data_IF_648777875387
#
_entry.id   IF_648777875387
#
_cell.length_a   1.000
_cell.length_b   1.000
_cell.length_c   1.000
_cell.angle_alpha   90.00
_cell.angle_beta   90.00
_cell.angle_gamma   90.00
#
_symmetry.space_group_name_H-M   'P 1'
#
loop_
_entity.id
_entity.type
_entity.pdbx_description
1 polymer ?
#
# COMPACT_ATOMS: atom_id res chain seq x y z
N UNK A 1 41.44 -21.71 -27.05
CA UNK A 1 40.24 -22.23 -27.06
C UNK A 1 39.11 -22.17 -25.73
N UNK A 2 38.32 -21.11 -25.90
CA UNK A 2 37.10 -20.64 -25.51
C UNK A 2 35.80 -21.02 -25.46
N UNK A 3 35.38 -21.17 -24.95
CA UNK A 3 33.96 -22.25 -25.44
C UNK A 3 33.21 -21.54 -24.60
N UNK A 4 32.02 -20.43 -25.63
CA UNK A 4 31.13 -19.12 -25.04
C UNK A 4 30.08 -20.36 -24.61
N UNK A 5 29.34 -19.69 -23.22
CA UNK A 5 28.37 -20.54 -22.97
C UNK A 5 27.10 -19.61 -23.24
N UNK A 6 26.74 -20.22 -23.68
CA UNK A 6 25.63 -19.40 -24.32
C UNK A 6 24.31 -19.78 -23.52
N UNK A 7 24.08 -18.36 -22.27
CA UNK A 7 22.84 -17.95 -21.63
C UNK A 7 21.54 -18.00 -22.21
N UNK A 8 20.46 -18.74 -22.51
CA UNK A 8 19.33 -19.02 -23.29
C UNK A 8 18.70 -17.69 -22.51
N UNK A 9 18.02 -16.50 -22.86
CA UNK A 9 17.11 -15.97 -21.85
C UNK A 9 16.29 -16.42 -20.70
N UNK A 10 16.11 -16.41 -20.18
CA UNK A 10 14.23 -16.59 -19.29
C UNK A 10 13.53 -16.46 -19.36
N UNK A 11 12.74 -16.79 -19.95
CA UNK A 11 11.59 -16.70 -20.65
C UNK A 11 10.52 -16.11 -19.56
N UNK A 12 10.06 -14.83 -19.43
CA UNK A 12 9.34 -13.76 -18.71
C UNK A 12 8.03 -14.34 -19.00
N UNK A 13 7.53 -15.03 -17.35
CA UNK A 13 6.33 -15.84 -16.97
C UNK A 13 5.57 -14.44 -17.86
N UNK A 14 4.35 -14.42 -18.58
CA UNK A 14 2.95 -13.23 -18.99
C UNK A 14 2.50 -13.08 -17.18
N UNK A 15 2.93 -12.13 -17.51
CA UNK A 15 1.57 -11.31 -16.15
C UNK A 15 0.73 -11.18 -16.89
N UNK A 16 -0.33 -12.38 -16.46
CA UNK A 16 -2.14 -12.55 -16.96
C UNK A 16 -2.77 -11.68 -16.53
N UNK A 17 -2.97 -10.57 -16.96
CA UNK A 17 -4.30 -9.87 -16.54
C UNK A 17 -5.62 -10.42 -16.49
N UNK A 18 -6.25 -10.56 -15.48
CA UNK A 18 -7.56 -11.87 -15.74
C UNK A 18 -8.14 -10.81 -14.41
N UNK A 19 -9.90 -10.35 -15.17
CA UNK A 19 -10.67 -10.06 -14.27
C UNK A 19 -11.19 -11.25 -13.01
N UNK A 20 -10.78 -11.35 -12.25
CA UNK A 20 -11.11 -12.14 -11.02
C UNK A 20 -11.39 -11.71 -9.58
N UNK A 21 -12.13 -10.66 -9.73
CA UNK A 21 -12.83 -9.69 -8.59
C UNK A 21 -14.44 -9.91 -9.19
N UNK A 22 -15.03 -11.01 -9.74
CA UNK A 22 -16.89 -11.03 -9.62
C UNK A 22 -17.03 -11.58 -8.66
N UNK A 23 -17.54 -10.45 -8.03
CA UNK A 23 -19.20 -11.57 -7.35
C UNK A 23 -20.17 -10.96 -8.58
N UNK A 24 -21.34 -11.87 -8.07
CA UNK A 24 -22.64 -12.09 -9.24
C UNK A 24 -23.06 -11.16 -9.26
N UNK A 25 -22.89 -9.91 -8.85
CA UNK A 25 -23.44 -8.43 -9.37
C UNK A 25 -23.18 -8.10 -10.34
N UNK A 26 -23.36 -7.38 -11.62
CA UNK A 26 -23.29 -7.14 -12.76
C UNK A 26 -21.99 -5.75 -13.10
N UNK A 27 -21.40 -5.05 -11.90
CA UNK A 27 -20.90 -3.64 -12.02
C UNK A 27 -19.57 -3.52 -11.06
N UNK A 28 -18.90 -4.14 -10.37
CA UNK A 28 -17.37 -4.01 -10.21
C UNK A 28 -16.21 -4.92 -10.24
N UNK A 29 -16.30 -5.05 -11.54
CA UNK A 29 -14.74 -5.93 -12.23
C UNK A 29 -14.08 -4.88 -11.98
N UNK A 30 -12.80 -5.07 -10.81
CA UNK A 30 -11.45 -4.55 -10.48
C UNK A 30 -10.62 -5.05 -11.96
N UNK A 31 -9.92 -4.09 -12.37
CA UNK A 31 -9.02 -4.51 -13.41
C UNK A 31 -7.84 -4.93 -12.37
N UNK A 32 -7.14 -5.92 -12.33
CA UNK A 32 -6.17 -6.16 -11.07
C UNK A 32 -4.93 -6.75 -12.34
N UNK A 33 -3.53 -6.34 -11.65
CA UNK A 33 -2.32 -7.35 -11.73
C UNK A 33 -1.71 -7.78 -11.42
N UNK A 34 -1.65 -9.22 -11.27
CA UNK A 34 -0.71 -9.93 -10.21
C UNK A 34 -0.53 -11.73 -11.03
N UNK A 35 0.48 -12.20 -10.16
CA UNK A 35 0.73 -13.40 -10.97
C UNK A 35 -0.10 -14.56 -9.86
N UNK A 36 -0.38 -16.03 -10.09
CA UNK A 36 -0.90 -17.08 -9.78
C UNK A 36 -0.15 -16.95 -8.26
N UNK A 37 1.00 -17.08 -8.06
CA UNK A 37 1.48 -17.40 -6.68
C UNK A 37 1.42 -16.06 -6.01
N UNK A 38 0.66 -14.87 -6.07
CA UNK A 38 0.38 -14.04 -5.46
C UNK A 38 -0.82 -14.30 -4.98
N UNK A 39 -1.85 -14.84 -5.81
CA UNK A 39 -3.23 -15.46 -5.26
C UNK A 39 -2.62 -17.01 -4.17
N UNK A 40 -2.36 -17.36 -4.64
CA UNK A 40 -1.72 -18.17 -3.49
C UNK A 40 -1.17 -18.62 -2.39
N UNK A 41 -0.53 -17.12 -2.25
CA UNK A 41 0.00 -16.34 -0.92
C UNK A 41 -1.29 -16.23 -0.23
N UNK A 42 -1.58 -15.31 -0.88
CA UNK A 42 -2.54 -14.34 -0.15
C UNK A 42 -3.81 -15.62 0.38
N UNK A 43 -4.12 -16.34 -0.63
CA UNK A 43 -5.44 -17.64 0.30
C UNK A 43 -4.45 -18.04 0.93
N UNK A 44 -3.30 -18.49 1.11
CA UNK A 44 -2.77 -19.36 2.33
C UNK A 44 -2.82 -18.69 3.50
N UNK A 45 -2.74 -17.07 3.06
CA UNK A 45 -2.21 -16.44 4.97
C UNK A 45 -3.50 -16.00 5.09
N UNK A 46 -4.32 -15.96 4.38
CA UNK A 46 -5.96 -15.35 4.95
C UNK A 46 -6.33 -17.05 5.51
N UNK A 47 -6.38 -18.36 4.56
CA UNK A 47 -6.81 -19.46 5.44
C UNK A 47 -5.93 -20.03 6.82
N UNK A 48 -4.68 -19.76 6.91
CA UNK A 48 -4.32 -19.84 7.78
C UNK A 48 -4.63 -19.18 9.04
N UNK A 49 -4.44 -17.67 8.76
CA UNK A 49 -5.05 -16.99 9.83
C UNK A 49 -6.91 -17.20 10.22
N UNK A 50 -7.56 -17.67 9.43
CA UNK A 50 -9.29 -18.44 9.84
C UNK A 50 -8.52 -19.46 10.81
N UNK A 51 -7.81 -20.31 10.57
CA UNK A 51 -7.19 -21.49 11.27
C UNK A 51 -7.09 -21.64 12.73
N UNK A 52 -6.60 -20.47 13.19
CA UNK A 52 -5.90 -20.03 14.63
C UNK A 52 -7.26 -20.46 15.36
N UNK A 53 -6.56 -21.16 16.92
CA UNK A 53 -7.14 -21.13 17.76
C UNK A 53 -7.61 -19.76 18.59
N UNK A 54 -6.68 -19.07 18.83
CA UNK A 54 -6.86 -17.97 19.18
C UNK A 54 -6.35 -16.90 18.32
N UNK A 55 -7.16 -15.66 18.80
CA UNK A 55 -6.72 -14.49 17.51
C UNK A 55 -5.47 -13.94 17.96
N UNK A 56 -4.62 -13.18 17.50
CA UNK A 56 -3.52 -12.54 17.83
C UNK A 56 -4.00 -11.47 18.22
N UNK A 57 -3.09 -10.49 18.92
CA UNK A 57 -3.35 -9.36 19.69
C UNK A 57 -3.47 -7.99 18.31
N UNK A 58 -2.26 -8.40 17.88
CA UNK A 58 -2.51 -7.24 16.36
C UNK A 58 -2.34 -8.48 15.12
N UNK A 59 -3.48 -8.18 14.17
CA UNK A 59 -3.46 -9.11 13.25
C UNK A 59 -2.58 -8.15 11.95
N UNK A 60 -1.98 -6.58 12.05
CA UNK A 60 -0.79 -6.42 11.86
C UNK A 60 0.36 -6.56 11.89
N UNK A 61 0.74 -6.95 12.81
CA UNK A 61 2.04 -7.83 13.21
C UNK A 61 2.46 -9.14 13.22
N UNK A 62 1.01 -9.88 13.34
CA UNK A 62 1.04 -11.01 12.72
C UNK A 62 1.56 -11.53 11.11
N UNK A 63 0.18 -10.61 10.12
CA UNK A 63 0.69 -10.65 8.68
C UNK A 63 1.96 -9.97 8.23
N UNK A 64 2.41 -9.03 9.30
CA UNK A 64 4.02 -8.36 8.68
C UNK A 64 5.12 -9.05 8.76
N UNK A 65 4.57 -10.28 9.93
CA UNK A 65 5.76 -10.91 10.16
C UNK A 65 5.73 -12.03 9.33
N UNK A 66 5.01 -12.40 8.16
CA UNK A 66 5.15 -13.28 7.14
C UNK A 66 5.62 -12.46 5.86
N UNK A 67 5.93 -11.48 5.79
CA UNK A 67 6.98 -10.76 4.82
C UNK A 67 8.32 -10.66 4.91
N UNK A 68 8.67 -10.97 6.16
CA UNK A 68 10.16 -11.24 7.10
C UNK A 68 10.87 -11.75 5.46
N UNK A 69 12.14 -11.41 4.98
CA UNK A 69 12.74 -11.89 4.07
C UNK A 69 12.11 -11.31 2.23
N UNK A 70 11.37 -10.53 2.53
CA UNK A 70 10.75 -10.30 0.88
C UNK A 70 11.75 -9.32 0.29
N UNK A 71 12.29 -9.30 -0.43
CA UNK A 71 12.94 -8.54 -1.16
C UNK A 71 12.40 -6.92 -1.21
N UNK A 72 13.30 -5.53 -0.65
CA UNK A 72 12.86 -4.50 -0.50
C UNK A 72 13.34 -4.14 -2.13
N UNK A 73 12.03 -3.82 -3.49
CA UNK A 73 12.19 -3.23 -4.64
C UNK A 73 11.14 -2.02 -4.49
N UNK A 74 11.72 -0.51 -4.76
CA UNK A 74 10.86 0.34 -4.99
C UNK A 74 9.68 0.49 -6.66
N UNK A 75 8.72 1.12 -6.65
CA UNK A 75 8.58 1.06 -8.25
C UNK A 75 7.61 0.43 -8.96
N UNK A 76 7.40 -0.94 -8.06
CA UNK A 76 6.11 -1.99 -8.24
C UNK A 76 5.25 -2.06 -9.02
N UNK A 77 4.80 -0.45 -8.49
CA UNK A 77 3.69 -0.02 -8.94
C UNK A 77 3.20 0.71 -10.58
N UNK A 78 4.74 1.13 -11.05
CA UNK A 78 4.83 2.19 -11.95
C UNK A 78 5.14 1.62 -13.37
N UNK A 79 5.22 0.24 -13.48
CA UNK A 79 5.53 -0.82 -14.02
C UNK A 79 4.65 -0.94 -15.89
N UNK A 80 3.89 -0.64 -15.65
CA UNK A 80 3.06 -0.35 -16.78
C UNK A 80 3.05 1.41 -17.12
N UNK A 81 1.98 1.35 -18.32
CA UNK A 81 1.57 2.56 -18.93
C UNK A 81 -0.06 3.03 -18.06
N UNK A 82 -0.76 2.14 -17.95
CA UNK A 82 -2.01 2.29 -17.03
C UNK A 82 -2.01 1.87 -15.77
N UNK A 83 -2.80 2.11 -15.28
CA UNK A 83 -2.85 2.70 -13.60
C UNK A 83 -4.26 1.19 -13.51
N UNK A 84 -3.68 0.51 -12.43
CA UNK A 84 -4.30 -0.58 -12.34
C UNK A 84 -4.12 -1.16 -10.80
N UNK A 85 -4.87 -1.82 -10.35
CA UNK A 85 -4.94 -2.64 -8.87
C UNK A 85 -3.42 -3.63 -8.63
N UNK A 86 -2.28 -3.31 -8.93
CA UNK A 86 -1.31 -4.16 -8.77
C UNK A 86 -0.79 -4.71 -7.48
N UNK A 87 -1.05 -6.16 -7.53
CA UNK A 87 -0.64 -7.12 -6.12
C UNK A 87 0.39 -7.90 -6.62
N UNK A 88 1.99 -7.34 -5.35
CA UNK A 88 2.88 -8.06 -5.55
C UNK A 88 3.30 -8.13 -4.45
N UNK A 89 3.41 -9.84 -4.18
CA UNK A 89 3.94 -10.31 -2.89
C UNK A 89 5.10 -10.89 -2.77
N UNK A 90 5.84 -10.43 -4.02
CA UNK A 90 7.49 -10.84 -4.01
C UNK A 90 8.13 -10.07 -3.77
N UNK A 91 7.74 -8.83 -4.16
CA UNK A 91 8.67 -7.11 -4.10
C UNK A 91 7.68 -6.45 -3.51
N UNK A 92 8.81 -5.82 -2.36
CA UNK A 92 7.91 -4.81 -1.39
C UNK A 92 8.78 -3.76 -1.61
N UNK A 93 7.97 -2.25 -1.26
CA UNK A 93 8.66 -1.36 -0.41
C UNK A 93 7.89 -1.22 0.87
N UNK A 94 8.00 -0.02 1.27
CA UNK A 94 7.37 0.15 2.47
C UNK A 94 6.16 0.40 2.67
N UNK A 95 5.87 1.35 1.40
CA UNK A 95 4.51 1.93 1.02
C UNK A 95 3.31 0.59 0.85
N UNK A 96 4.24 -0.32 0.04
CA UNK A 96 3.08 -1.22 -0.92
C UNK A 96 2.91 -2.26 0.23
N UNK A 97 4.04 -2.72 1.16
CA UNK A 97 4.19 -3.48 2.57
C UNK A 97 3.09 -3.04 3.51
N UNK A 98 2.91 -1.73 3.95
CA UNK A 98 1.97 -1.43 4.84
C UNK A 98 0.33 -1.55 3.93
N UNK A 99 0.34 -1.29 3.05
CA UNK A 99 -1.09 -1.48 1.99
C UNK A 99 -1.38 -3.11 2.29
N UNK A 100 -0.31 -4.11 1.97
CA UNK A 100 -0.94 -5.24 1.79
C UNK A 100 -1.12 -5.59 3.16
N UNK A 101 -0.05 -5.59 3.82
CA UNK A 101 -0.77 -6.23 5.54
C UNK A 101 -1.82 -4.96 6.08
N UNK A 102 -2.09 -4.00 5.84
CA UNK A 102 -3.55 -3.36 6.22
C UNK A 102 -4.51 -4.39 5.46
N UNK A 103 -4.41 -4.77 3.95
CA UNK A 103 -5.93 -5.18 3.50
C UNK A 103 -5.97 -6.37 4.05
N UNK A 104 -4.74 -7.18 4.41
CA UNK A 104 -5.09 -8.36 5.22
C UNK A 104 -5.46 -9.10 6.56
N UNK A 105 -4.96 -7.61 7.34
CA UNK A 105 -5.56 -7.34 8.23
C UNK A 105 -7.53 -6.75 8.32
N UNK A 106 -7.76 -6.10 7.06
CA UNK A 106 -9.59 -5.73 6.93
C UNK A 106 -9.73 -7.09 6.64
N UNK A 107 -9.16 -8.04 5.61
CA UNK A 107 -10.23 -9.20 5.88
C UNK A 107 -10.45 -10.02 6.84
N UNK A 108 -9.69 -10.11 7.77
CA UNK A 108 -9.99 -10.39 8.96
C UNK A 108 -11.00 -9.61 10.11
N UNK A 109 -10.47 -8.44 10.23
CA UNK A 109 -11.51 -7.80 11.09
C UNK A 109 -13.22 -7.49 10.43
N UNK A 110 -13.59 -7.76 8.90
CA UNK A 110 -14.74 -7.92 8.28
C UNK A 110 -15.07 -9.12 8.42
N UNK A 111 -16.43 -8.91 7.31
CA UNK A 111 -17.33 -9.87 7.52
C UNK A 111 -17.39 -10.90 5.79
N UNK A 112 -16.58 -10.40 5.29
CA UNK A 112 -15.89 -10.56 4.17
C UNK A 112 -15.96 -12.32 3.36
N UNK A 113 -15.71 -12.64 2.83
CA UNK A 113 -14.89 -14.02 2.09
C UNK A 113 -13.80 -14.80 3.01
N UNK A 114 -12.89 -13.77 2.69
CA UNK A 114 -11.55 -14.10 3.28
C UNK A 114 -10.88 -14.66 2.16
N UNK A 115 -10.85 -14.24 0.95
CA UNK A 115 -10.46 -14.89 -0.16
C UNK A 115 -9.66 -13.89 -0.83
N UNK A 116 -8.61 -14.03 -2.33
CA UNK A 116 -8.11 -12.90 -2.84
C UNK A 116 -9.26 -12.17 -3.32
N UNK A 117 -10.33 -12.26 -3.57
CA UNK A 117 -11.06 -11.43 -4.01
C UNK A 117 -11.71 -10.26 -3.17
N UNK A 118 -11.22 -10.60 -1.98
CA UNK A 118 -11.78 -9.96 -0.92
C UNK A 118 -10.77 -8.96 -0.42
N UNK A 119 -9.40 -9.86 -0.18
CA UNK A 119 -8.23 -8.85 0.09
C UNK A 119 -7.80 -7.44 -1.43
N UNK A 120 -8.76 -7.93 -2.81
CA UNK A 120 -8.40 -6.88 -3.42
C UNK A 120 -9.67 -6.01 -3.42
N UNK A 121 -10.48 -6.15 -3.05
CA UNK A 121 -11.18 -5.16 -2.43
C UNK A 121 -11.00 -4.12 -1.36
N UNK A 122 -10.34 -4.58 0.10
CA UNK A 122 -9.76 -4.09 0.75
C UNK A 122 -8.19 -3.41 0.37
N UNK A 123 -7.49 -3.97 -0.46
CA UNK A 123 -6.20 -2.95 -1.21
C UNK A 123 -6.37 -1.75 -1.78
N UNK A 124 -7.59 -2.05 -2.63
CA UNK A 124 -8.30 -0.72 -3.47
C UNK A 124 -8.73 0.13 -2.57
N UNK A 125 -9.12 0.23 -1.38
CA UNK A 125 -9.48 1.20 -0.39
C UNK A 125 -8.62 1.45 0.43
N UNK A 126 -7.44 0.61 0.36
CA UNK A 126 -6.41 0.84 1.50
C UNK A 126 -5.67 2.14 0.50
N UNK A 127 -5.30 1.44 -0.98
CA UNK A 127 -4.52 2.36 -1.67
C UNK A 127 -4.94 3.42 -2.46
N UNK A 128 -6.14 3.79 -2.76
CA UNK A 128 -6.97 4.79 -3.73
C UNK A 128 -7.64 5.88 -2.41
N UNK A 129 -8.10 6.77 -3.00
CA UNK A 129 -8.90 7.69 -2.57
C UNK A 129 -10.08 7.35 -3.30
N UNK A 130 -11.11 6.81 -2.22
CA UNK A 130 -12.42 6.51 -2.70
C UNK A 130 -12.93 5.05 -2.81
N UNK A 131 -11.23 4.24 -3.08
CA UNK A 131 -11.25 3.25 -3.77
C UNK A 131 -11.39 3.21 -5.15
N UNK A 132 -11.03 4.41 -5.62
CA UNK A 132 -11.23 5.05 -7.70
C UNK A 132 -9.87 4.65 -7.89
N UNK A 133 -9.55 3.62 -8.74
CA UNK A 133 -8.63 3.22 -9.24
C UNK A 133 -8.11 4.02 -10.68
N UNK A 134 -7.48 5.36 -10.25
CA UNK A 134 -6.74 6.37 -11.28
C UNK A 134 -5.44 6.76 -10.40
N UNK A 135 -4.48 6.63 -11.29
CA UNK A 135 -3.12 7.54 -11.32
C UNK A 135 -3.04 8.42 -9.96
N UNK A 136 -4.04 9.41 -10.29
CA UNK A 136 -3.88 10.80 -9.44
C UNK A 136 -5.45 10.24 -8.27
N UNK A 137 -5.99 9.14 -8.55
CA UNK A 137 -6.22 9.17 -6.79
C UNK A 137 -5.32 7.96 -5.80
N UNK A 138 -4.33 7.61 -6.50
CA UNK A 138 -3.48 6.34 -5.60
C UNK A 138 -2.70 7.40 -4.69
N UNK A 139 -2.98 6.80 -3.59
CA UNK A 139 -2.34 7.75 -2.54
C UNK A 139 -0.81 8.15 -2.19
N UNK A 140 -0.31 8.97 -3.09
CA UNK A 140 1.28 9.08 -3.73
C UNK A 140 2.04 9.59 -2.38
N UNK A 141 1.11 10.12 -1.60
CA UNK A 141 2.23 10.89 -0.15
C UNK A 141 1.20 10.20 1.12
N UNK A 142 2.62 9.92 1.49
CA UNK A 142 2.24 9.50 2.93
C UNK A 142 0.84 9.86 3.95
N UNK A 143 1.04 11.41 3.63
CA UNK A 143 -0.04 12.15 4.59
C UNK A 143 -1.47 12.29 4.08
N UNK A 144 -1.65 12.00 2.56
CA UNK A 144 -3.16 11.87 1.84
C UNK A 144 -3.21 10.45 2.55
N UNK A 145 -2.05 9.58 2.35
CA UNK A 145 -2.45 8.25 2.78
C UNK A 145 -3.09 7.89 4.40
N UNK A 146 -2.77 8.83 5.14
CA UNK A 146 -3.13 8.37 6.36
C UNK A 146 -4.44 9.19 6.41
N UNK A 147 -4.88 10.47 6.01
CA UNK A 147 -5.75 11.53 6.07
C UNK A 147 -6.99 10.23 5.32
N UNK A 148 -7.45 10.29 4.54
CA UNK A 148 -7.81 9.01 3.68
C UNK A 148 -8.48 7.75 4.13
N UNK A 149 -7.65 6.67 5.00
CA UNK A 149 -7.42 6.13 5.46
C UNK A 149 -8.22 6.14 6.99
N UNK A 150 -7.76 7.44 7.84
CA UNK A 150 -8.39 7.46 8.82
C UNK A 150 -10.36 8.46 8.45
N UNK A 151 -10.43 8.53 6.89
CA UNK A 151 -12.02 9.26 7.12
C UNK A 151 -12.38 7.34 6.47
N UNK A 152 -12.12 6.74 5.79
CA UNK A 152 -12.71 5.61 5.60
C UNK A 152 -12.78 4.65 7.12
N UNK A 153 -12.05 5.17 7.78
CA UNK A 153 -11.99 4.00 9.35
C UNK A 153 -11.62 2.68 9.08
N UNK A 154 -10.18 3.16 8.47
CA UNK A 154 -9.22 2.15 8.40
C UNK A 154 -8.32 2.20 9.29
N UNK A 155 -7.60 3.33 9.59
CA UNK A 155 -6.92 3.67 10.64
C UNK A 155 -6.95 5.10 11.78
N UNK A 156 -6.48 4.97 12.74
CA UNK A 156 -6.34 5.93 13.54
C UNK A 156 -5.71 7.03 13.38
N UNK A 157 -5.21 8.04 13.54
CA UNK A 157 -4.28 9.23 13.17
C UNK A 157 -3.81 9.27 14.54
N UNK A 158 -2.52 9.07 15.16
CA UNK A 158 -2.48 8.83 16.84
C UNK A 158 -1.61 10.16 16.95
N UNK A 159 -1.13 11.38 15.74
CA UNK A 159 -0.35 12.86 15.84
C UNK A 159 -0.58 13.70 16.63
N UNK A 160 -2.12 13.17 16.69
CA UNK A 160 -2.67 14.72 17.96
C UNK A 160 -2.61 14.20 19.43
N UNK A 161 -1.97 12.90 20.12
CA UNK A 161 -2.00 12.78 21.47
C UNK A 161 -0.64 12.83 22.08
N UNK A 162 -0.36 13.57 23.33
CA UNK A 162 0.74 13.73 23.81
C UNK A 162 1.63 12.55 23.19
N UNK A 163 2.94 11.88 23.22
CA UNK A 163 4.47 13.02 22.97
C UNK A 163 4.37 14.30 21.67
N UNK A 164 3.65 13.63 20.91
CA UNK A 164 3.59 14.79 19.47
C UNK A 164 2.98 16.74 19.70
N UNK A 165 4.50 16.70 20.11
CA UNK A 165 4.44 18.25 20.33
C UNK A 165 4.93 19.49 19.47
N UNK A 166 5.49 18.64 18.39
CA UNK A 166 5.90 20.02 17.89
C UNK A 166 5.13 19.81 16.21
N UNK A 167 5.23 20.85 15.64
CA UNK A 167 4.64 20.84 14.71
C UNK A 167 4.92 21.42 13.55
N UNK A 168 4.88 20.68 12.05
CA UNK A 168 5.62 21.25 11.19
C UNK A 168 4.62 21.39 10.03
N UNK A 169 4.76 22.56 9.24
CA UNK A 169 4.06 23.26 8.20
C UNK A 169 4.54 22.43 6.82
N UNK A 170 3.25 21.63 6.16
CA UNK A 170 4.30 21.26 4.84
C UNK A 170 4.00 22.00 3.87
N UNK A 171 4.50 21.76 2.65
CA UNK A 171 4.66 22.52 1.60
C UNK A 171 5.01 21.16 0.46
N UNK A 172 4.18 20.79 -0.49
CA UNK A 172 4.30 19.96 -1.52
C UNK A 172 3.87 20.48 -2.33
N UNK A 173 5.11 20.22 -3.66
CA UNK A 173 4.88 20.01 -5.08
C UNK A 173 5.93 19.50 -6.05
N UNK A 174 6.16 18.19 -5.09
CA UNK A 174 7.51 16.99 -5.61
C UNK A 174 7.46 16.77 -6.81
N UNK A 175 5.93 16.08 -7.43
CA UNK A 175 5.80 15.21 -8.43
C UNK A 175 5.69 15.77 -9.49
N UNK A 176 4.53 17.35 -9.52
CA UNK A 176 4.58 18.37 -10.24
C UNK A 176 5.94 19.03 -10.31
N UNK A 177 6.63 19.21 -9.52
CA UNK A 177 7.87 19.86 -10.21
C UNK A 177 9.10 18.77 -10.88
N UNK A 178 9.22 17.37 -10.60
CA UNK A 178 9.46 16.37 -10.93
C UNK A 178 8.89 15.45 -11.83
N UNK A 179 8.12 15.99 -12.87
CA UNK A 179 6.82 15.10 -13.85
C UNK A 179 7.82 14.10 -14.64
N UNK A 180 9.02 14.41 -14.94
CA UNK A 180 9.84 13.93 -15.74
C UNK A 180 10.41 12.75 -14.66
N UNK A 181 10.74 12.56 -13.69
CA UNK A 181 10.99 11.19 -13.41
C UNK A 181 9.82 10.37 -13.00
N UNK A 182 8.54 10.37 -13.73
CA UNK A 182 7.55 9.48 -13.14
C UNK A 182 7.16 8.99 -14.00
N UNK A 183 7.28 8.07 -14.78
CA UNK A 183 6.75 7.10 -16.33
C UNK A 183 5.21 7.00 -16.26
N UNK A 184 3.96 7.51 -15.66
CA UNK A 184 2.73 7.75 -15.97
C UNK A 184 2.63 9.06 -16.09
N UNK A 185 3.21 10.29 -15.03
CA UNK A 185 2.99 11.39 -15.16
C UNK A 185 3.54 12.20 -16.45
N UNK A 186 5.07 11.35 -17.03
CA UNK A 186 5.56 12.44 -18.44
C UNK A 186 4.58 12.00 -19.46
N UNK A 187 4.19 13.09 -20.02
CA UNK A 187 3.78 13.80 -21.08
C UNK A 187 1.98 13.38 -20.98
N UNK A 188 1.36 13.02 -19.29
CA UNK A 188 0.17 13.14 -19.10
C UNK A 188 -0.53 14.09 -18.54
N UNK A 189 -1.08 15.29 -19.35
CA UNK A 189 -1.46 16.60 -18.93
C UNK A 189 -2.63 16.67 -17.96
N UNK A 190 -3.34 15.18 -18.03
CA UNK A 190 -4.94 15.11 -16.95
C UNK A 190 -4.24 14.62 -15.51
N UNK A 191 -3.47 13.46 -15.92
CA UNK A 191 -2.57 12.68 -14.59
C UNK A 191 -1.90 14.27 -13.97
N UNK A 192 -0.96 14.75 -14.43
CA UNK A 192 -0.31 16.07 -14.07
C UNK A 192 -1.36 17.25 -13.22
N UNK A 193 -2.37 17.46 -13.82
CA UNK A 193 -3.64 18.17 -13.16
C UNK A 193 -4.04 17.36 -11.71
N UNK A 194 -4.22 16.52 -11.95
CA UNK A 194 -4.92 15.71 -10.46
C UNK A 194 -4.02 15.33 -9.46
N UNK A 195 -2.27 15.44 -10.30
CA UNK A 195 -1.26 15.57 -8.83
C UNK A 195 -1.69 16.86 -8.56
N UNK A 196 -1.57 17.53 -9.04
CA UNK A 196 -1.59 19.18 -8.98
C UNK A 196 -2.53 19.83 -7.55
N UNK A 197 -3.65 19.34 -7.96
CA UNK A 197 -4.79 19.31 -7.43
C UNK A 197 -4.74 18.72 -6.17
N UNK A 198 -4.25 17.18 -5.82
CA UNK A 198 -3.63 16.80 -4.68
C UNK A 198 -2.44 17.44 -4.18
N UNK A 199 -1.56 17.97 -4.87
CA UNK A 199 -0.22 18.79 -3.80
C UNK A 199 -0.87 20.08 -3.62
N UNK A 200 -1.83 20.48 -3.78
CA UNK A 200 -2.39 22.17 -3.65
C UNK A 200 -3.39 21.45 -2.18
N UNK A 201 -4.21 20.76 -2.44
CA UNK A 201 -4.85 20.44 -1.27
C UNK A 201 -3.93 19.90 0.07
N UNK A 202 -3.32 19.03 -0.21
CA UNK A 202 -2.15 18.83 1.29
C UNK A 202 -1.54 20.14 1.84
N UNK A 203 -0.82 21.10 0.86
CA UNK A 203 -0.27 21.84 1.31
C UNK A 203 -0.56 23.00 1.91
N UNK A 204 0.40 23.43 2.82
CA UNK A 204 -0.79 24.53 3.94
C UNK A 204 -0.89 23.82 5.17
N UNK A 205 -1.19 22.69 5.15
CA UNK A 205 -1.53 21.70 6.18
C UNK A 205 -0.39 21.49 7.09
N UNK A 206 -0.45 21.12 8.65
CA UNK A 206 0.59 21.04 9.65
C UNK A 206 0.25 19.89 10.16
N UNK A 207 0.84 19.21 10.37
CA UNK A 207 1.24 17.81 11.38
C UNK A 207 1.84 18.12 12.33
N UNK A 208 1.62 17.14 13.21
CA UNK A 208 1.98 17.18 15.04
C UNK A 208 3.50 16.14 14.30
N UNK A 209 4.78 15.92 15.26
CA UNK A 209 5.39 15.27 14.83
C UNK A 209 6.24 15.01 16.70
N UNK A 210 7.48 13.87 16.49
CA UNK A 210 8.34 13.46 17.57
C UNK A 210 9.47 13.90 17.02
N UNK A 211 10.35 15.08 18.03
CA UNK A 211 11.41 15.17 17.67
C UNK A 211 12.69 14.28 17.43
N UNK A 212 13.59 14.09 16.95
CA UNK A 212 14.63 12.81 16.82
C UNK A 212 15.01 12.48 17.97
N UNK A 213 15.45 13.69 18.92
CA UNK A 213 15.72 13.80 20.00
C UNK A 213 15.00 13.06 21.55
N UNK A 214 13.77 13.46 20.92
CA UNK A 214 12.89 12.57 21.63
C UNK A 214 12.52 10.74 21.67
N UNK A 215 13.22 10.64 20.04
CA UNK A 215 13.03 9.29 19.84
C UNK A 215 13.84 8.20 20.66
N UNK A 216 14.69 8.52 21.30
CA UNK A 216 15.40 7.35 21.77
C UNK A 216 15.12 7.34 23.35
N UNK A 217 14.20 7.89 23.95
CA UNK A 217 13.66 7.60 25.36
C UNK A 217 12.87 6.68 25.19
N UNK A 218 12.91 5.32 25.14
CA UNK A 218 12.00 3.88 25.46
C UNK A 218 10.97 4.12 26.17
N UNK A 219 10.59 4.83 27.49
CA UNK A 219 9.19 5.06 28.04
C UNK A 219 8.37 5.78 27.02
N UNK A 220 9.01 6.52 25.95
CA UNK A 220 7.78 7.35 25.04
C UNK A 220 7.65 6.46 24.00
N UNK A 221 8.35 5.22 23.65
CA UNK A 221 8.19 4.50 22.62
C UNK A 221 6.89 3.53 23.40
N UNK A 222 7.10 2.93 24.67
CA UNK A 222 6.22 1.99 25.37
C UNK A 222 5.03 2.59 25.51
N UNK A 223 4.87 3.85 25.99
CA UNK A 223 3.26 4.64 26.44
C UNK A 223 2.90 5.07 25.41
N UNK A 224 3.24 5.36 23.84
CA UNK A 224 2.57 5.80 22.83
C UNK A 224 2.82 5.03 21.82
N UNK A 225 3.72 3.91 20.59
CA UNK A 225 3.56 2.81 20.01
C UNK A 225 3.17 1.84 20.51
N UNK A 226 2.91 1.23 19.94
CA UNK A 226 2.12 -0.45 20.12
C UNK A 226 2.06 -1.31 18.74
N UNK A 227 2.06 -2.31 19.29
CA UNK A 227 2.37 -3.42 18.13
C UNK A 227 0.97 -3.54 16.89
N UNK A 228 1.58 -2.56 15.83
CA UNK A 228 0.83 -2.81 14.50
C UNK A 228 0.45 -1.95 14.08
N UNK A 229 1.03 -0.94 15.34
CA UNK A 229 1.29 1.26 14.75
C UNK A 229 2.05 0.99 13.66
N UNK A 230 1.87 1.98 11.96
CA UNK A 230 2.21 2.63 11.49
C UNK A 230 3.25 3.31 11.77
N UNK A 231 4.41 3.41 11.02
CA UNK A 231 5.41 4.96 11.83
C UNK A 231 6.08 5.41 10.64
#
# INVERSE_FOLDING_TARGET
RHQDAHLSPLKSSSDKVANLCADDNVHDQVEATYSQADVSRINSLLREASQLKEKPKSWMLWFGKKFIGVPYVGGTLDRAEEEKLVINTSELDCTTFVEIVTALTRCMSGNGKRDFSDFCRQLQHVRYINGEIAYEKRQHYFTVWISDNVEEGIVTDIQNNPPFTKVQHVSVNWMTTHQQSYKMLKNNAKRLQGIKALEEQISGKSYRYIPKEQIVDSRLFRNTIHDGDIL
#
